data_IF_042965387402
#
_entry.id   IF_042965387402
#
_cell.length_a   1.000
_cell.length_b   1.000
_cell.length_c   1.000
_cell.angle_alpha   90.00
_cell.angle_beta   90.00
_cell.angle_gamma   90.00
#
_symmetry.space_group_name_H-M   'P 1'
#
loop_
_entity.id
_entity.type
_entity.pdbx_description
1 polymer ?
#
# COMPACT_ATOMS: atom_id res chain seq x y z
N UNK A 1 -15.05 10.98 4.62
CA UNK A 1 -15.71 11.82 5.75
C UNK A 1 -13.81 12.11 6.44
N UNK A 2 -13.04 12.69 6.80
CA UNK A 2 -12.11 13.04 7.93
C UNK A 2 -11.85 11.17 8.93
N UNK A 3 -10.69 10.76 8.18
CA UNK A 3 -10.42 9.75 9.25
C UNK A 3 -9.09 10.04 9.87
N UNK A 4 -9.04 8.91 10.89
CA UNK A 4 -7.85 8.97 11.77
C UNK A 4 -6.71 8.48 11.28
N UNK A 5 -5.07 8.39 11.24
CA UNK A 5 -4.42 7.61 11.03
C UNK A 5 -3.79 7.56 12.70
N UNK A 6 -2.96 5.97 12.82
CA UNK A 6 -3.24 4.34 12.36
C UNK A 6 -5.15 4.31 12.19
N UNK A 7 -5.34 3.64 10.90
CA UNK A 7 -6.91 2.94 11.22
C UNK A 7 -6.73 1.99 12.55
N UNK A 8 -8.01 2.13 13.00
CA UNK A 8 -8.66 1.40 14.31
C UNK A 8 -8.72 -0.26 13.76
N UNK A 9 -7.86 -1.47 14.59
CA UNK A 9 -7.71 -2.32 14.43
C UNK A 9 -8.78 -3.22 13.64
N UNK A 10 -10.27 -2.57 14.23
CA UNK A 10 -11.79 -3.45 14.22
C UNK A 10 -11.52 -2.95 12.55
N UNK A 11 -11.20 -1.77 11.94
CA UNK A 11 -11.64 -1.92 10.72
C UNK A 11 -10.62 -2.87 9.68
N UNK A 12 -9.48 -3.65 9.95
CA UNK A 12 -8.38 -4.48 9.66
C UNK A 12 -9.18 -5.86 9.97
N UNK A 13 -9.42 -6.05 10.93
CA UNK A 13 -10.53 -7.72 11.36
C UNK A 13 -11.61 -7.80 10.66
N UNK A 14 -12.41 -6.60 10.71
CA UNK A 14 -13.80 -6.80 9.71
C UNK A 14 -13.19 -7.28 8.26
N UNK A 15 -11.86 -6.76 7.82
CA UNK A 15 -11.77 -6.72 5.80
C UNK A 15 -10.85 -7.89 5.84
N UNK A 16 -10.23 -8.46 7.20
CA UNK A 16 -10.09 -9.96 7.52
C UNK A 16 -10.82 -11.36 6.82
N UNK A 17 -12.32 -10.68 7.57
CA UNK A 17 -13.43 -11.82 7.47
C UNK A 17 -13.23 -12.03 8.37
N UNK A 18 -12.96 -11.81 9.94
CA UNK A 18 -12.57 -12.33 11.05
C UNK A 18 -13.57 -12.08 12.04
N UNK A 19 -14.08 -12.76 12.94
CA UNK A 19 -14.89 -12.05 13.79
C UNK A 19 -14.10 -11.69 14.90
N UNK A 20 -12.88 -12.45 15.30
CA UNK A 20 -11.93 -12.11 16.41
C UNK A 20 -10.02 -12.79 15.79
N UNK A 21 -9.63 -11.63 16.83
CA UNK A 21 -7.79 -12.25 16.43
C UNK A 21 -7.51 -12.80 17.93
N UNK A 22 -6.32 -13.70 17.80
CA UNK A 22 -5.97 -14.15 18.92
C UNK A 22 -4.87 -12.93 19.32
N UNK A 23 -4.61 -13.57 20.35
CA UNK A 23 -3.33 -12.02 21.42
C UNK A 23 -2.10 -12.32 20.32
N UNK A 24 -1.68 -13.04 19.74
CA UNK A 24 -0.63 -13.08 18.71
C UNK A 24 -0.93 -12.21 17.49
N UNK A 25 -1.86 -12.60 16.70
CA UNK A 25 -2.29 -12.12 15.57
C UNK A 25 -2.77 -10.70 16.56
N UNK A 26 -3.17 -10.08 16.89
CA UNK A 26 -3.60 -9.10 17.07
C UNK A 26 -2.57 -8.07 17.11
N UNK A 27 -1.38 -8.58 18.25
CA UNK A 27 -0.37 -7.81 17.88
C UNK A 27 0.62 -7.59 16.66
N UNK A 28 0.48 -8.61 15.83
CA UNK A 28 0.84 -8.65 14.34
C UNK A 28 0.21 -7.64 14.03
N UNK A 29 -0.89 -7.46 13.54
CA UNK A 29 -1.70 -6.79 12.97
C UNK A 29 -1.71 -5.42 14.00
N UNK A 30 -1.61 -4.54 14.90
CA UNK A 30 -1.06 -3.80 14.89
C UNK A 30 0.46 -2.94 14.54
N UNK A 31 1.05 -4.10 15.08
CA UNK A 31 2.42 -3.54 14.31
C UNK A 31 2.11 -3.25 12.97
N UNK A 32 1.74 -4.02 12.21
CA UNK A 32 1.41 -4.07 10.48
C UNK A 32 0.68 -2.81 10.28
N UNK A 33 -0.19 -2.58 11.12
CA UNK A 33 -0.72 -1.19 10.91
C UNK A 33 -0.26 0.32 11.33
N UNK A 34 1.09 -0.13 12.46
CA UNK A 34 2.14 1.38 12.46
C UNK A 34 2.70 0.93 11.73
N UNK A 35 2.86 0.31 11.39
CA UNK A 35 4.61 0.29 10.44
C UNK A 35 4.09 0.84 8.64
N UNK A 36 2.67 0.02 8.33
CA UNK A 36 1.75 1.02 7.28
C UNK A 36 2.00 2.26 7.35
N UNK A 37 1.52 2.76 8.39
CA UNK A 37 1.22 4.29 8.74
C UNK A 37 2.42 5.00 9.17
N UNK A 38 3.51 4.50 9.41
CA UNK A 38 5.11 4.98 9.33
C UNK A 38 5.58 5.30 7.98
N UNK A 39 4.82 4.20 6.85
CA UNK A 39 5.68 3.96 5.56
C UNK A 39 4.96 5.59 4.60
N UNK A 40 3.54 5.02 4.92
CA UNK A 40 2.59 6.62 4.34
C UNK A 40 2.79 7.73 4.56
N UNK A 41 2.92 8.00 5.83
CA UNK A 41 3.16 9.34 6.11
C UNK A 41 4.73 9.53 5.54
N UNK A 42 5.67 9.01 5.91
CA UNK A 42 7.01 9.16 5.28
C UNK A 42 6.69 9.61 3.42
N UNK A 43 5.87 9.05 3.05
CA UNK A 43 6.00 9.62 1.51
C UNK A 43 4.85 11.07 1.58
N UNK A 44 4.89 11.77 2.35
CA UNK A 44 4.35 13.01 2.59
C UNK A 44 4.87 13.74 3.59
N UNK A 45 5.33 15.47 3.05
CA UNK A 45 5.80 16.93 3.88
C UNK A 45 5.17 16.52 4.84
N UNK A 46 6.53 16.99 6.13
CA UNK A 46 6.02 16.52 7.53
C UNK A 46 4.53 17.46 8.36
N UNK A 47 3.98 18.87 7.63
CA UNK A 47 3.28 19.53 7.73
C UNK A 47 1.74 18.58 7.28
N UNK A 48 1.70 17.67 6.44
CA UNK A 48 0.61 17.00 5.76
C UNK A 48 0.85 15.61 6.49
N UNK A 49 1.54 15.11 6.88
CA UNK A 49 2.25 14.07 8.01
C UNK A 49 1.26 14.11 9.14
N UNK A 50 1.60 15.27 9.53
CA UNK A 50 0.99 15.75 11.05
C UNK A 50 -0.80 15.83 11.14
N UNK A 51 -1.17 16.64 9.41
CA UNK A 51 -2.47 16.51 9.52
C UNK A 51 -3.04 15.18 9.02
N UNK A 52 -2.55 14.20 8.61
CA UNK A 52 -2.83 13.08 7.95
C UNK A 52 -2.97 12.20 9.48
N UNK A 53 -2.40 12.28 10.87
CA UNK A 53 -2.40 12.05 12.21
C UNK A 53 -3.72 12.09 12.47
N UNK A 54 -4.32 12.93 11.99
CA UNK A 54 -5.79 13.35 12.63
C UNK A 54 -7.29 13.67 11.61
N UNK A 55 -6.78 13.88 10.46
CA UNK A 55 -7.50 14.14 9.13
C UNK A 55 -7.22 13.89 7.87
N UNK A 56 -6.90 11.93 7.71
CA UNK A 56 -6.03 11.40 6.51
C UNK A 56 -7.35 11.45 5.51
N UNK A 57 -7.00 11.61 4.04
CA UNK A 57 -8.04 11.38 3.09
C UNK A 57 -8.40 9.73 3.09
N UNK A 58 -9.65 9.85 2.69
CA UNK A 58 -10.08 8.36 2.58
C UNK A 58 -9.33 7.19 1.98
N UNK A 59 -8.72 8.07 1.03
CA UNK A 59 -7.66 6.97 0.13
C UNK A 59 -6.27 6.34 0.50
N UNK A 60 -6.08 6.97 1.85
CA UNK A 60 -4.63 7.56 2.45
C UNK A 60 -4.58 5.91 3.84
N UNK A 61 -6.32 6.42 4.26
CA UNK A 61 -6.42 5.28 4.79
C UNK A 61 -6.44 4.53 4.27
N UNK A 62 -7.06 3.79 3.11
CA UNK A 62 -7.28 2.88 2.78
C UNK A 62 -5.94 1.92 2.42
N UNK A 63 -5.00 2.65 1.68
CA UNK A 63 -4.00 2.21 1.12
C UNK A 63 -3.01 1.16 2.62
N UNK A 64 -2.86 2.20 4.15
CA UNK A 64 -2.44 2.26 5.35
C UNK A 64 -3.51 0.57 5.40
N UNK A 65 -4.94 0.60 5.34
CA UNK A 65 -5.21 -1.23 5.73
C UNK A 65 -4.90 -2.26 4.84
N UNK A 66 -4.33 -1.62 3.06
CA UNK A 66 -4.48 -3.11 2.59
C UNK A 66 -2.96 -3.32 2.55
N UNK A 67 -2.02 -2.32 3.20
CA UNK A 67 -0.59 -2.41 3.36
C UNK A 67 -0.69 -3.92 4.89
N UNK A 68 -1.41 -3.07 5.32
CA UNK A 68 -1.25 -4.09 6.61
C UNK A 68 -1.77 -5.56 6.44
N UNK A 69 -3.38 -5.35 5.59
CA UNK A 69 -3.64 -6.90 5.00
C UNK A 69 -2.77 -7.73 4.60
N UNK A 70 -1.58 -6.96 3.40
CA UNK A 70 -0.73 -7.96 2.92
C UNK A 70 -0.05 -8.47 3.88
N UNK A 71 0.83 -8.07 4.28
CA UNK A 71 2.17 -8.26 5.30
C UNK A 71 1.02 -9.27 6.37
N UNK A 72 -0.10 -9.13 6.69
CA UNK A 72 -1.09 -10.20 7.51
C UNK A 72 -1.08 -11.58 6.66
N UNK A 73 -1.71 -11.22 5.39
CA UNK A 73 -1.48 -12.54 5.31
C UNK A 73 -0.80 -13.35 4.38
N UNK A 74 0.25 -12.63 4.20
CA UNK A 74 1.84 -13.05 3.68
C UNK A 74 3.16 -12.58 4.49
N UNK A 75 3.08 -13.08 5.39
CA UNK A 75 4.16 -12.50 6.31
C UNK A 75 5.82 -13.49 5.95
N UNK A 76 5.53 -13.97 4.67
CA UNK A 76 7.06 -14.52 3.59
C UNK A 76 7.49 -13.29 2.51
N UNK A 77 6.60 -12.46 2.29
CA UNK A 77 6.17 -11.68 1.13
C UNK A 77 6.30 -12.56 -0.12
N UNK A 78 5.93 -13.24 -0.36
CA UNK A 78 6.11 -14.49 -1.39
C UNK A 78 5.10 -13.57 -2.68
N UNK A 79 5.68 -13.44 -3.68
CA UNK A 79 5.46 -12.96 -4.65
C UNK A 79 5.78 -14.05 -5.71
N UNK A 80 4.69 -14.72 -6.43
CA UNK A 80 4.69 -15.49 -7.89
C UNK A 80 4.64 -14.83 -8.90
N UNK A 81 5.17 -14.31 -9.15
CA UNK A 81 4.79 -14.14 -10.69
C UNK A 81 5.46 -15.69 -11.65
N UNK A 82 4.68 -16.03 -12.27
CA UNK A 82 4.35 -17.11 -13.55
C UNK A 82 4.24 -16.51 -14.57
N UNK A 83 5.59 -16.17 -15.43
CA UNK A 83 5.91 -15.91 -16.59
C UNK A 83 6.53 -17.22 -17.00
N UNK A 84 5.96 -18.43 -17.45
CA UNK A 84 6.26 -19.46 -18.24
C UNK A 84 7.12 -20.37 -17.46
N UNK A 85 8.17 -20.80 -17.85
CA UNK A 85 9.15 -22.16 -17.31
C UNK A 85 10.45 -21.25 -16.40
N UNK A 86 10.33 -19.79 -15.85
CA UNK A 86 11.51 -19.24 -15.45
C UNK A 86 10.82 -18.64 -13.85
N UNK A 87 10.69 -19.41 -13.19
CA UNK A 87 10.78 -18.49 -11.50
C UNK A 87 11.76 -17.89 -11.20
N UNK A 88 11.81 -16.65 -11.07
CA UNK A 88 12.85 -15.76 -10.45
C UNK A 88 11.94 -14.95 -9.63
N UNK A 89 12.10 -15.85 -8.65
CA UNK A 89 11.45 -15.61 -7.13
C UNK A 89 12.23 -14.07 -6.66
N UNK A 90 11.72 -13.41 -6.43
CA UNK A 90 11.83 -11.79 -5.90
C UNK A 90 12.16 -12.18 -4.51
N UNK A 91 13.57 -11.38 -4.24
CA UNK A 91 13.53 -10.69 -3.04
C UNK A 91 13.21 -10.87 -1.51
N UNK A 92 13.36 -11.98 -0.81
CA UNK A 92 12.56 -11.98 0.55
C UNK A 92 12.44 -10.15 0.69
N UNK A 93 11.79 -9.90 0.75
CA UNK A 93 10.83 -8.43 1.38
C UNK A 93 9.95 -8.71 2.80
N UNK A 94 10.90 -9.15 3.43
CA UNK A 94 9.35 -9.50 4.96
C UNK A 94 9.45 -8.20 5.44
N UNK A 95 7.92 -8.13 6.30
CA UNK A 95 7.49 -6.46 5.99
C UNK A 95 6.75 -5.78 5.43
N UNK A 96 6.10 -4.71 6.21
CA UNK A 96 5.01 -3.96 5.43
C UNK A 96 5.84 -3.14 4.02
N UNK A 97 4.99 -3.07 3.01
CA UNK A 97 5.51 -2.39 2.09
C UNK A 97 4.43 -1.98 0.91
N UNK A 98 4.66 -0.75 0.22
CA UNK A 98 3.98 0.34 -0.55
C UNK A 98 4.40 -0.64 -1.82
N UNK A 99 2.87 -0.69 -2.71
CA UNK A 99 3.54 -0.68 -3.77
C UNK A 99 3.23 0.57 -5.01
N UNK A 100 4.32 0.77 -5.95
CA UNK A 100 4.10 1.92 -6.62
C UNK A 100 3.22 2.50 -6.94
N UNK A 101 1.93 2.19 -7.18
CA UNK A 101 0.55 2.24 -7.67
C UNK A 101 0.07 3.19 -6.19
N UNK A 102 0.53 2.73 -5.51
CA UNK A 102 -0.06 2.92 -4.35
C UNK A 102 1.03 4.99 -3.77
N UNK A 103 2.16 4.41 -3.81
CA UNK A 103 2.72 5.35 -3.63
C UNK A 103 2.09 6.50 -4.86
N UNK A 104 1.92 6.54 -6.40
CA UNK A 104 2.03 7.34 -6.92
C UNK A 104 0.42 7.87 -6.14
N UNK A 105 -0.39 7.00 -5.79
CA UNK A 105 -1.55 7.82 -5.06
C UNK A 105 -1.71 8.47 -4.06
N UNK A 106 -0.58 8.17 -3.26
CA UNK A 106 -0.27 9.34 -2.37
C UNK A 106 0.24 10.56 -2.74
N UNK A 107 1.62 10.49 -3.48
CA UNK A 107 1.94 11.73 -4.05
C UNK A 107 1.06 12.49 -4.86
N UNK A 108 0.25 11.95 -5.54
CA UNK A 108 -1.02 12.34 -5.96
C UNK A 108 -1.95 13.19 -5.48
N UNK A 109 -2.22 12.61 -4.11
CA UNK A 109 -2.85 12.86 -2.75
C UNK A 109 -1.99 14.47 -2.25
N UNK A 110 -1.06 14.27 -1.90
CA UNK A 110 -0.07 15.26 -1.54
C UNK A 110 0.10 16.45 -2.61
N UNK A 111 0.28 16.20 -3.49
CA UNK A 111 0.40 17.56 -4.77
C UNK A 111 -0.78 18.26 -5.01
N UNK A 112 -1.84 17.56 -4.27
CA UNK A 112 -3.63 18.19 -4.72
C UNK A 112 -3.54 18.60 -6.15
N UNK A 113 -2.77 18.22 -7.22
CA UNK A 113 -3.12 17.92 -8.41
C UNK A 113 -4.14 16.65 -8.68
N UNK A 114 -5.51 17.48 -7.92
CA UNK A 114 -6.56 16.29 -9.30
C UNK A 114 -6.37 16.52 -10.68
N UNK A 115 -5.80 15.66 -11.05
CA UNK A 115 -5.57 15.41 -12.93
C UNK A 115 -4.44 15.11 -13.71
N UNK A 116 -3.25 14.86 -12.45
CA UNK A 116 -2.08 14.89 -13.27
C UNK A 116 -1.99 13.74 -14.14
N UNK A 117 -1.77 13.72 -15.44
CA UNK A 117 -1.73 13.08 -16.78
C UNK A 117 -1.16 11.17 -16.11
N UNK A 118 -1.76 10.33 -16.40
CA UNK A 118 -1.37 9.32 -16.28
C UNK A 118 -0.85 8.80 -18.00
N UNK A 119 0.16 9.19 -18.60
CA UNK A 119 0.31 9.46 -20.29
C UNK A 119 0.88 7.69 -20.26
N UNK A 120 0.23 7.09 -21.12
CA UNK A 120 0.86 6.18 -21.36
C UNK A 120 2.01 6.31 -22.32
N UNK A 121 3.69 6.47 -21.61
CA UNK A 121 4.53 6.20 -22.64
C UNK A 121 4.02 5.05 -23.76
N UNK A 122 3.67 5.23 -24.53
CA UNK A 122 3.90 4.21 -25.58
C UNK A 122 5.44 4.20 -26.35
N UNK A 123 6.13 3.28 -26.08
CA UNK A 123 7.65 3.44 -26.64
C UNK A 123 7.27 2.89 -27.53
N UNK A 124 7.48 3.79 -28.70
CA UNK A 124 7.64 3.39 -30.22
C UNK A 124 8.06 2.10 -30.40
N UNK A 125 7.86 0.74 -30.46
CA UNK A 125 8.58 -0.47 -30.62
C UNK A 125 8.95 -0.24 -31.94
N UNK A 126 10.60 -0.84 -31.92
CA UNK A 126 11.30 -0.66 -32.84
C UNK A 126 11.50 -1.64 -33.95
N UNK A 127 10.35 -2.18 -33.98
CA UNK A 127 9.09 -2.83 -34.99
C UNK A 127 8.72 -2.33 -35.60
N UNK A 128 9.03 -1.22 -36.97
CA UNK A 128 8.30 -0.81 -37.77
C UNK A 128 9.25 -1.91 -38.48
N UNK A 129 8.12 -1.84 -39.72
CA UNK A 129 8.63 -2.51 -40.72
C UNK A 129 8.73 -4.13 -41.15
N UNK A 130 7.81 -4.40 -41.65
CA UNK A 130 7.57 -6.17 -42.01
C UNK A 130 5.93 -6.13 -42.46
N UNK A 131 5.56 -5.24 -43.55
CA UNK A 131 4.76 -5.67 -44.68
C UNK A 131 3.85 -4.26 -45.37
#
# INVERSE_FOLDING_TARGET
MAKTLPPDLSELTKRLGVDELDELDTERAKTNLEDATVLVLAEAPERVATHWSTNAPDVVHLIVLKAARREFENPRGFSTEQLGEHSVGGMDTSGVYLTAREIATIRRVVSGRRGGWVGTVRTPSAYGDGS
#
